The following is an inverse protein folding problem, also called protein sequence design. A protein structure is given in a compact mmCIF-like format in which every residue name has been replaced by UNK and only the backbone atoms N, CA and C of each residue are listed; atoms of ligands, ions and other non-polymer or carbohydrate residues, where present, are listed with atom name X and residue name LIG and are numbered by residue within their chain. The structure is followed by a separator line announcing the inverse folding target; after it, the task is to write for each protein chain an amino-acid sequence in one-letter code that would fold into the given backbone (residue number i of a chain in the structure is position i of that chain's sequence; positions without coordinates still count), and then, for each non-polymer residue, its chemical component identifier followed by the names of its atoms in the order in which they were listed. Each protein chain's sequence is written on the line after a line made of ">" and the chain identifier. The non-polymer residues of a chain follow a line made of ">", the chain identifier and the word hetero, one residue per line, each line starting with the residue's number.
data_IF_963353983444
#
_entry.id   IF_963353983444
#
_cell.length_a   1.000
_cell.length_b   1.000
_cell.length_c   1.000
_cell.angle_alpha   90.00
_cell.angle_beta   90.00
_cell.angle_gamma   90.00
#
_symmetry.space_group_name_H-M   'P 1'
#
loop_
_entity.id
_entity.type
_entity.pdbx_description
1 polymer ?
#
# COMPACT_ATOMS: atom_id res chain seq x y z
N UNK A 1 -27.12 8.90 7.91
CA UNK A 1 -25.98 9.82 7.58
C UNK A 1 -24.36 9.21 7.88
N UNK A 2 -24.27 9.34 9.16
CA UNK A 2 -23.17 8.82 9.73
C UNK A 2 -22.99 7.02 9.94
N UNK A 3 -24.14 6.33 9.56
CA UNK A 3 -23.83 5.09 9.14
C UNK A 3 -23.17 4.37 7.44
N UNK A 4 -24.15 5.71 6.81
CA UNK A 4 -23.85 5.50 5.46
C UNK A 4 -21.91 5.94 5.01
N UNK A 5 -21.90 7.05 5.82
CA UNK A 5 -20.01 7.66 5.48
C UNK A 5 -19.53 6.27 5.95
N UNK A 6 -19.68 5.41 7.23
CA UNK A 6 -18.64 4.55 8.01
C UNK A 6 -19.01 3.45 6.97
N UNK A 7 -19.97 2.95 6.17
CA UNK A 7 -19.60 1.90 5.55
C UNK A 7 -19.24 2.30 3.91
N UNK A 8 -18.82 3.69 3.07
CA UNK A 8 -18.57 3.95 2.16
C UNK A 8 -16.71 4.04 2.52
N UNK A 9 -16.33 4.52 3.80
CA UNK A 9 -14.97 4.52 4.46
C UNK A 9 -14.33 2.56 4.57
N UNK A 10 -15.15 1.77 5.09
CA UNK A 10 -15.18 0.69 5.00
C UNK A 10 -14.59 -0.32 3.68
N UNK A 11 -15.62 0.06 3.18
CA UNK A 11 -15.63 -0.51 1.05
C UNK A 11 -14.35 0.52 0.69
N UNK A 12 -14.13 1.27 0.57
CA UNK A 12 -12.58 2.05 0.25
C UNK A 12 -11.62 1.95 0.64
N UNK A 13 -11.47 1.31 1.98
CA UNK A 13 -10.56 0.77 2.71
C UNK A 13 -10.38 -0.56 2.11
N UNK A 14 -11.28 -1.63 2.23
CA UNK A 14 -10.82 -2.98 1.18
C UNK A 14 -10.14 -2.83 -0.01
N UNK A 15 -10.94 -1.82 -0.59
CA UNK A 15 -9.94 -1.24 -2.06
C UNK A 15 -8.97 -1.18 -1.99
N UNK A 16 -8.63 -0.29 -1.01
CA UNK A 16 -7.06 0.47 -1.01
C UNK A 16 -6.10 -0.32 -0.51
N UNK A 17 -6.78 -1.45 0.46
CA UNK A 17 -5.70 -2.45 1.33
C UNK A 17 -5.54 -3.94 0.16
N UNK A 18 -6.16 -4.27 -1.22
CA UNK A 18 -6.28 -5.03 -2.23
C UNK A 18 -5.26 -4.16 -2.91
N UNK A 19 -5.41 -2.85 -2.86
CA UNK A 19 -4.73 -2.86 -4.27
C UNK A 19 -3.10 -2.09 -4.13
N UNK A 20 -2.95 -2.56 -2.30
CA UNK A 20 -1.62 -1.85 -1.28
C UNK A 20 -1.03 -3.70 -1.57
N UNK A 21 -1.83 -4.32 -1.20
CA UNK A 21 -1.35 -6.16 -1.30
C UNK A 21 -1.25 -5.75 -2.49
N UNK A 22 -1.50 -5.85 -3.55
CA UNK A 22 -1.46 -5.94 -4.54
C UNK A 22 -0.29 -5.34 -5.69
N UNK A 23 0.42 -4.23 -4.99
CA UNK A 23 1.60 -3.26 -5.09
C UNK A 23 2.75 -3.55 -4.41
N UNK A 24 2.73 -4.53 -3.39
CA UNK A 24 3.79 -5.18 -2.02
C UNK A 24 3.83 -6.79 -3.18
N UNK A 25 2.43 -7.27 -3.78
CA UNK A 25 3.38 -8.27 -4.71
C UNK A 25 3.88 -7.77 -5.93
N UNK A 26 3.51 -6.77 -6.39
CA UNK A 26 4.61 -6.73 -7.74
C UNK A 26 5.78 -5.99 -7.52
N UNK A 27 6.11 -5.19 -6.52
CA UNK A 27 7.64 -4.68 -6.09
C UNK A 27 8.38 -5.62 -5.82
N UNK A 28 7.96 -6.80 -4.46
CA UNK A 28 8.45 -7.96 -3.73
C UNK A 28 8.94 -8.78 -5.23
N UNK A 29 7.77 -9.06 -6.21
CA UNK A 29 8.39 -10.00 -7.22
C UNK A 29 9.54 -9.90 -8.34
N UNK A 30 8.98 -8.45 -8.21
CA UNK A 30 10.06 -7.47 -9.24
C UNK A 30 11.53 -7.09 -8.32
N UNK A 31 11.71 -7.48 -7.53
CA UNK A 31 12.68 -7.09 -6.90
C UNK A 31 13.46 -8.87 -7.00
N UNK A 32 12.80 -9.83 -7.45
CA UNK A 32 12.81 -11.24 -7.36
C UNK A 32 13.39 -11.18 -8.51
N UNK A 33 12.84 -11.14 -9.67
CA UNK A 33 12.69 -11.44 -11.29
C UNK A 33 12.39 -10.12 -11.89
N UNK A 34 13.63 -9.35 -12.70
CA UNK A 34 13.66 -8.40 -13.28
C UNK A 34 13.03 -8.49 -14.17
N UNK A 35 12.42 -10.22 -14.96
CA UNK A 35 11.93 -9.92 -16.12
C UNK A 35 10.07 -10.24 -16.08
N UNK A 36 10.18 -9.86 -14.86
CA UNK A 36 8.16 -9.65 -14.32
C UNK A 36 7.63 -8.59 -14.63
N UNK A 37 6.47 -8.89 -15.35
CA UNK A 37 5.33 -7.46 -15.98
C UNK A 37 4.22 -7.74 -15.23
N UNK A 38 3.93 -6.72 -14.81
CA UNK A 38 2.95 -7.06 -13.90
C UNK A 38 1.79 -6.22 -14.42
N UNK A 39 0.09 -6.28 -14.13
CA UNK A 39 -0.72 -6.56 -15.00
C UNK A 39 -1.06 -4.76 -14.89
N UNK A 40 -0.45 -3.88 -13.94
CA UNK A 40 -0.58 -2.66 -13.86
C UNK A 40 0.32 -1.69 -14.92
N UNK A 41 1.32 -2.39 -15.67
CA UNK A 41 1.92 -1.92 -16.64
C UNK A 41 1.21 -1.87 -18.12
N UNK A 42 0.57 -0.86 -18.17
CA UNK A 42 -0.07 -0.61 -19.43
C UNK A 42 0.41 -0.66 -20.62
N UNK A 43 1.09 0.20 -20.24
CA UNK A 43 2.12 1.05 -21.79
C UNK A 43 3.34 1.35 -21.24
N UNK A 44 4.61 1.84 -21.77
CA UNK A 44 6.47 1.98 -21.75
C UNK A 44 5.88 2.70 -20.62
N UNK A 45 5.15 3.98 -21.24
CA UNK A 45 5.22 5.39 -20.52
C UNK A 45 4.33 5.08 -19.10
N UNK A 46 3.29 4.15 -18.53
CA UNK A 46 2.75 4.26 -17.51
C UNK A 46 2.83 2.95 -17.04
N UNK A 47 3.89 2.17 -16.63
CA UNK A 47 4.21 1.56 -15.77
C UNK A 47 4.73 1.77 -13.90
N UNK A 48 3.46 1.15 -13.33
CA UNK A 48 3.51 0.67 -11.92
C UNK A 48 5.01 0.12 -11.84
N UNK A 49 5.32 -1.23 -12.24
CA UNK A 49 6.63 -1.68 -11.96
C UNK A 49 7.76 -0.68 -11.76
N UNK A 50 7.72 -0.05 -12.66
CA UNK A 50 9.12 1.03 -12.60
C UNK A 50 8.67 2.28 -11.34
N UNK A 51 7.30 2.64 -11.23
CA UNK A 51 7.27 3.72 -9.99
C UNK A 51 7.31 2.55 -9.08
N UNK A 52 7.50 1.89 -8.54
CA UNK A 52 7.17 0.83 -7.62
C UNK A 52 8.90 0.42 -7.15
N UNK A 53 9.49 0.06 -7.94
CA UNK A 53 11.28 -0.09 -8.12
C UNK A 53 11.86 1.44 -8.10
N UNK A 54 11.07 2.60 -8.14
CA UNK A 54 11.86 4.17 -7.98
C UNK A 54 12.65 3.89 -6.71
N UNK A 55 13.42 4.91 -6.26
CA UNK A 55 13.94 5.38 -5.44
C UNK A 55 12.69 5.77 -4.46
N UNK A 56 11.86 5.97 -4.82
CA UNK A 56 10.55 6.65 -3.94
C UNK A 56 9.61 5.33 -3.60
N UNK A 57 9.45 4.43 -4.23
CA UNK A 57 8.77 3.42 -3.96
C UNK A 57 9.31 2.65 -2.15
N UNK A 58 9.92 2.78 -2.12
CA UNK A 58 10.39 2.23 -0.32
C UNK A 58 10.78 3.64 0.47
N UNK A 59 10.01 3.79 2.02
CA UNK A 59 10.00 4.43 2.50
C UNK A 59 9.69 5.76 2.44
N UNK A 60 8.99 6.57 1.38
CA UNK A 60 8.42 7.03 0.63
C UNK A 60 9.66 8.38 -0.10
N UNK A 61 11.21 7.81 -0.17
CA UNK A 61 12.49 7.67 -0.65
C UNK A 61 13.12 8.78 0.56
N UNK A 62 12.14 8.62 1.47
CA UNK A 62 12.88 9.95 2.67
C UNK A 62 13.37 8.81 3.79
N UNK A 63 12.82 7.95 3.93
CA UNK A 63 13.39 6.95 5.60
C UNK A 63 14.74 6.36 5.11
N UNK A 64 15.12 6.49 3.97
CA UNK A 64 16.30 6.09 3.78
C UNK A 64 17.23 7.35 4.23
N UNK A 65 17.06 8.45 3.80
CA UNK A 65 17.95 9.17 4.83
C UNK A 65 17.73 9.68 6.14
N UNK A 66 16.73 9.27 6.73
CA UNK A 66 16.94 9.52 7.87
C UNK A 66 16.99 8.26 8.81
N UNK A 67 16.67 7.27 8.54
CA UNK A 67 16.83 5.90 9.53
C UNK A 67 17.37 5.17 8.62
N UNK A 68 18.29 5.17 7.21
CA UNK A 68 19.30 4.69 6.64
C UNK A 68 18.89 3.46 5.42
N UNK A 69 19.14 2.83 4.46
CA UNK A 69 19.09 2.46 3.58
C UNK A 69 18.57 0.86 4.29
N UNK A 70 19.52 0.28 5.01
CA UNK A 70 19.06 -1.13 5.85
C UNK A 70 18.48 -1.25 6.46
N UNK A 71 17.83 0.38 6.67
CA UNK A 71 16.72 0.16 8.05
C UNK A 71 15.18 -0.75 7.82
N UNK A 72 14.57 -1.34 8.73
CA UNK A 72 13.27 -1.87 8.88
C UNK A 72 12.82 -1.08 8.66
N UNK A 73 12.94 0.52 8.79
CA UNK A 73 11.80 1.39 8.50
C UNK A 73 11.83 1.58 6.82
N UNK A 74 12.68 1.25 6.34
CA UNK A 74 12.54 1.54 4.63
C UNK A 74 12.37 0.58 3.88
N UNK A 75 10.68 0.14 4.66
CA UNK A 75 10.07 -0.58 3.99
C UNK A 75 9.22 -0.07 2.15
N UNK A 76 8.71 -1.23 1.66
CA UNK A 76 8.03 -0.75 0.81
C UNK A 76 6.65 0.12 0.94
N UNK A 77 6.41 1.20 0.29
CA UNK A 77 5.14 2.27 0.65
C UNK A 77 4.26 1.55 1.18
N UNK A 78 3.79 0.65 -0.33
CA UNK A 78 2.80 -0.78 0.22
C UNK A 78 2.49 -1.04 1.05
N UNK A 79 3.29 -1.16 1.97
CA UNK A 79 3.54 -2.30 4.02
C UNK A 79 2.60 -1.17 4.62
N UNK A 80 3.15 0.29 4.22
CA UNK A 80 2.86 1.34 4.60
C UNK A 80 1.23 1.82 4.93
N UNK A 81 0.80 1.55 3.41
CA UNK A 81 -0.76 1.90 3.02
C UNK A 81 -1.61 0.09 3.43
N UNK A 82 -1.09 -0.74 3.52
CA UNK A 82 -1.74 -1.98 3.63
C UNK A 82 -2.21 -1.20 6.03
N UNK A 83 -1.04 -0.74 6.34
CA UNK A 83 -1.27 -0.77 7.70
C UNK A 83 -2.36 0.21 7.93
N UNK A 84 -2.12 1.87 6.76
CA UNK A 84 -3.17 2.70 7.08
C UNK A 84 -4.51 2.21 7.04
N UNK A 85 -4.73 1.23 5.52
CA UNK A 85 -6.31 1.03 5.63
C UNK A 85 -6.53 0.11 7.13
N UNK A 86 -5.72 -1.06 7.15
CA UNK A 86 -6.48 -1.48 8.43
C UNK A 86 -6.59 -0.78 9.77
N UNK A 87 -5.80 0.12 10.37
CA UNK A 87 -5.90 1.11 11.11
C UNK A 87 -7.26 1.95 10.54
N UNK A 88 -7.83 2.66 9.55
CA UNK A 88 -8.80 3.37 9.42
C UNK A 88 -10.08 2.20 9.52
N UNK A 89 -9.79 1.15 9.18
CA UNK A 89 -11.34 0.11 9.16
C UNK A 89 -11.06 0.24 11.11
N UNK A 90 -10.12 -0.26 11.77
CA UNK A 90 -9.78 -0.22 12.83
C UNK A 90 -10.92 1.03 13.77
N UNK A 91 -10.69 1.86 13.33
CA UNK A 91 -11.03 3.28 13.99
C UNK A 91 -12.75 3.88 13.21
N UNK A 92 -13.03 3.48 12.85
CA UNK A 92 -14.15 3.16 11.91
C UNK A 92 -15.01 1.67 12.00
N UNK A 93 -14.99 1.17 12.99
CA UNK A 93 -15.45 0.37 13.57
C UNK A 93 -16.35 0.53 14.07
N UNK A 94 -17.91 0.92 14.48
CA UNK A 94 -18.66 0.56 15.66
C UNK A 94 -18.57 -0.11 16.57
N UNK A 95 -18.14 -0.06 18.07
CA UNK A 95 -18.24 -1.10 19.16
C UNK A 95 -19.90 -0.55 18.98
N UNK A 96 -20.79 -1.36 18.70
CA UNK A 96 -22.24 -2.00 18.99
C UNK A 96 -21.84 -1.94 21.12
N UNK A 97 -22.49 -1.26 21.64
CA UNK A 97 -21.96 -1.80 22.99
C UNK A 97 -22.90 -3.23 22.89
N UNK A 98 -21.76 -3.82 23.32
CA UNK A 98 -22.20 -5.44 23.95
C UNK A 98 -23.21 -5.30 25.38
N UNK A 99 -24.58 -5.24 25.12
CA UNK A 99 -25.39 -5.27 26.18
C UNK A 99 -25.47 -3.89 26.52
#
# INVERSE_FOLDING_TARGET
>A
MSFDINKGIHLTCFFGMGLSYYAYVVETTKEHDESYVAMCDISEHMSCSKAFMSSYGKGFGIARHIFGEDSILNQPNSLGGMLFYCVLIGLNIKTEKIA
#
